data_IF_438420555514
#
_entry.id   IF_438420555514
#
_cell.length_a   1.000
_cell.length_b   1.000
_cell.length_c   1.000
_cell.angle_alpha   90.00
_cell.angle_beta   90.00
_cell.angle_gamma   90.00
#
_symmetry.space_group_name_H-M   'P 1'
#
loop_
_entity.id
_entity.type
_entity.pdbx_description
1 polymer ?
#
# COMPACT_ATOMS: atom_id res chain seq x y z
N UNK A 1 -12.55 8.32 4.10
CA UNK A 1 -12.28 6.79 4.63
C UNK A 1 -13.51 5.73 4.09
N UNK A 2 -13.68 5.10 4.15
CA UNK A 2 -14.54 3.96 4.18
C UNK A 2 -14.32 2.64 4.93
N UNK A 3 -15.75 2.03 5.37
CA UNK A 3 -16.47 0.89 5.96
C UNK A 3 -16.38 -0.32 5.25
N UNK A 4 -15.04 -1.28 5.52
CA UNK A 4 -15.07 -2.53 5.31
C UNK A 4 -15.16 -4.08 6.44
N UNK A 5 -16.01 -4.65 6.22
CA UNK A 5 -16.42 -5.64 7.59
C UNK A 5 -16.49 -4.45 8.46
N UNK A 6 -16.01 -4.81 9.93
CA UNK A 6 -16.07 -3.70 10.90
C UNK A 6 -14.95 -2.51 11.01
N UNK A 7 -13.74 -2.74 10.24
CA UNK A 7 -12.67 -2.04 9.76
C UNK A 7 -12.98 -0.44 9.58
N UNK A 8 -12.56 0.34 9.65
CA UNK A 8 -12.46 2.00 8.76
C UNK A 8 -11.24 1.80 8.43
N UNK A 9 -11.37 2.13 6.97
CA UNK A 9 -9.97 2.36 6.08
C UNK A 9 -9.84 3.69 5.44
N UNK A 10 -8.86 4.06 5.33
CA UNK A 10 -8.30 5.54 4.58
C UNK A 10 -8.40 5.12 3.54
N UNK A 11 -9.09 6.22 2.57
CA UNK A 11 -9.70 5.68 1.23
C UNK A 11 -8.46 6.62 0.03
N UNK A 12 -7.79 7.06 0.86
CA UNK A 12 -6.65 7.73 -0.15
C UNK A 12 -5.25 7.15 0.80
N UNK A 13 -3.99 7.14 -0.14
CA UNK A 13 -2.79 7.20 0.36
C UNK A 13 -2.40 8.20 1.13
N UNK A 14 -1.47 8.28 2.54
CA UNK A 14 -1.40 9.18 3.33
C UNK A 14 -0.26 10.01 2.47
N UNK A 15 -0.59 11.40 2.87
CA UNK A 15 0.16 12.52 2.16
C UNK A 15 0.53 13.35 2.99
N UNK A 16 0.56 13.04 4.76
CA UNK A 16 1.38 13.95 5.47
C UNK A 16 2.61 14.09 5.14
N UNK A 17 3.41 15.43 4.68
CA UNK A 17 4.90 15.03 4.43
C UNK A 17 4.98 16.68 5.43
N UNK A 18 5.35 16.70 6.72
CA UNK A 18 6.21 17.43 7.35
C UNK A 18 7.58 17.61 6.97
N UNK A 19 8.46 17.07 6.59
CA UNK A 19 9.69 16.91 6.21
C UNK A 19 10.05 15.87 4.72
N UNK A 20 10.43 16.16 3.74
CA UNK A 20 11.06 15.71 2.78
C UNK A 20 12.64 14.99 2.33
N UNK A 21 12.58 13.97 2.35
CA UNK A 21 14.08 13.27 2.15
C UNK A 21 14.42 14.25 0.26
N UNK A 22 15.89 14.23 0.99
CA UNK A 22 16.70 14.65 -0.54
C UNK A 22 16.94 12.91 -0.98
N UNK A 23 16.91 12.95 -2.51
CA UNK A 23 16.88 11.86 -3.04
C UNK A 23 17.65 10.59 -2.21
N UNK A 24 18.71 11.15 -2.28
CA UNK A 24 19.64 10.16 -1.82
C UNK A 24 19.62 9.81 -0.37
N UNK A 25 18.99 10.54 0.50
CA UNK A 25 18.46 10.63 2.18
C UNK A 25 17.83 9.45 2.61
N UNK A 26 18.06 8.82 3.45
CA UNK A 26 17.54 8.49 4.38
C UNK A 26 17.11 8.79 5.92
N UNK A 27 15.85 9.79 5.27
CA UNK A 27 15.65 10.55 6.91
C UNK A 27 13.67 10.07 6.98
N UNK A 28 13.63 9.18 5.70
CA UNK A 28 12.00 8.28 6.45
C UNK A 28 10.71 8.66 5.25
N UNK A 29 10.47 9.91 4.67
CA UNK A 29 9.54 10.34 3.63
C UNK A 29 10.20 10.92 2.30
N UNK A 30 9.42 10.24 1.52
CA UNK A 30 9.93 10.74 0.24
C UNK A 30 8.51 10.68 -0.87
N UNK A 31 8.60 11.44 -1.81
CA UNK A 31 7.66 11.79 -3.18
C UNK A 31 8.56 10.95 -3.96
N UNK A 32 7.51 10.29 -4.98
CA UNK A 32 7.84 9.84 -5.79
C UNK A 32 8.34 10.76 -7.02
N UNK A 33 9.64 10.51 -7.57
CA UNK A 33 10.78 11.63 -8.43
C UNK A 33 10.32 13.04 -7.91
N UNK A 34 10.37 13.08 -6.77
CA UNK A 34 10.64 14.74 -6.11
C UNK A 34 12.14 14.69 -6.02
N UNK A 35 12.41 16.20 -6.69
CA UNK A 35 14.67 15.97 -6.57
C UNK A 35 15.01 16.79 -5.47
N UNK A 36 14.21 17.40 -4.48
CA UNK A 36 14.50 17.96 -3.20
C UNK A 36 14.43 19.85 -3.55
N UNK A 37 14.10 20.24 -5.15
CA UNK A 37 13.40 22.01 -5.66
C UNK A 37 12.35 21.93 -6.00
N UNK A 38 11.63 23.13 -5.77
CA UNK A 38 10.08 23.22 -6.21
C UNK A 38 9.19 22.55 -5.42
N UNK A 39 7.92 22.84 -6.05
CA UNK A 39 6.23 22.18 -5.90
C UNK A 39 6.42 20.93 -6.19
N UNK A 40 5.67 19.69 -4.32
CA UNK A 40 5.51 18.60 -5.23
C UNK A 40 4.67 18.65 -6.12
N UNK A 41 5.10 17.85 -6.92
CA UNK A 41 4.86 17.59 -8.44
C UNK A 41 3.43 16.72 -8.78
N UNK A 42 3.00 16.20 -9.48
CA UNK A 42 1.32 15.44 -9.84
C UNK A 42 1.38 13.99 -9.07
N UNK A 43 2.65 13.26 -9.18
CA UNK A 43 2.78 12.17 -8.00
C UNK A 43 2.69 12.14 -6.80
N UNK A 44 2.64 13.15 -6.17
CA UNK A 44 2.37 13.45 -4.45
C UNK A 44 0.41 13.63 -4.28
N UNK A 45 0.54 14.46 -5.65
CA UNK A 45 -1.41 14.95 -5.49
C UNK A 45 -2.16 13.62 -5.96
N UNK A 46 -1.46 12.47 -6.75
CA UNK A 46 -2.40 11.35 -6.56
C UNK A 46 -2.15 10.32 -5.88
N UNK A 47 -0.60 9.95 -5.55
CA UNK A 47 -0.20 8.67 -4.92
C UNK A 47 0.17 9.11 -3.66
N UNK A 48 0.42 10.41 -2.63
CA UNK A 48 0.44 10.44 -1.73
C UNK A 48 2.20 10.24 -1.29
N UNK A 49 2.38 10.06 -0.02
CA UNK A 49 4.11 9.78 0.36
C UNK A 49 4.27 8.56 0.31
N UNK A 50 5.72 8.41 0.54
CA UNK A 50 6.38 7.19 0.75
C UNK A 50 7.10 7.41 2.06
N UNK A 51 6.63 6.35 2.62
CA UNK A 51 7.61 6.73 4.14
C UNK A 51 8.20 5.49 4.16
N UNK A 52 9.18 5.31 5.40
CA UNK A 52 10.20 4.08 5.70
C UNK A 52 9.11 3.43 6.69
N UNK A 53 9.39 2.10 7.42
CA UNK A 53 8.96 1.59 8.03
C UNK A 53 8.75 2.29 9.41
N UNK A 54 9.72 3.31 10.12
CA UNK A 54 9.59 3.44 11.47
C UNK A 54 9.01 4.84 11.04
N UNK A 55 9.31 5.71 10.38
CA UNK A 55 8.12 6.30 9.98
C UNK A 55 7.25 6.36 9.80
N UNK A 56 6.28 5.06 9.15
CA UNK A 56 5.34 4.52 9.16
C UNK A 56 4.35 4.26 10.03
N UNK A 57 4.98 3.64 11.26
CA UNK A 57 4.83 3.24 12.54
C UNK A 57 4.32 4.55 13.32
N UNK A 58 4.44 5.81 13.08
CA UNK A 58 4.47 6.84 13.41
C UNK A 58 3.57 7.66 12.71
N UNK A 59 3.35 7.60 11.37
CA UNK A 59 2.54 8.98 10.97
C UNK A 59 1.02 9.01 10.85
N UNK A 60 -0.21 7.39 11.40
CA UNK A 60 -1.42 7.56 11.48
C UNK A 60 -1.60 9.00 12.22
N UNK A 61 -2.75 9.61 12.26
CA UNK A 61 -3.06 10.82 13.04
C UNK A 61 -4.11 9.93 14.38
N UNK A 62 -4.06 10.52 15.62
CA UNK A 62 -4.48 9.92 16.75
C UNK A 62 -5.60 9.57 16.60
N UNK A 63 -5.70 8.17 16.60
CA UNK A 63 -7.33 7.75 16.94
C UNK A 63 -7.04 6.52 15.60
N UNK A 64 -6.21 6.68 14.77
CA UNK A 64 -5.76 5.47 13.72
C UNK A 64 -4.78 5.19 13.88
N UNK A 65 -3.94 3.64 13.53
CA UNK A 65 -3.15 3.03 13.30
C UNK A 65 -2.58 2.66 11.97
N UNK A 66 -1.10 2.42 11.82
CA UNK A 66 -0.82 1.57 10.68
C UNK A 66 -0.91 -0.01 10.93
N UNK A 67 -1.57 -0.46 10.10
CA UNK A 67 -2.43 -1.60 10.49
C UNK A 67 -1.73 -2.90 10.51
N UNK A 68 -1.73 -3.64 11.15
CA UNK A 68 -1.25 -5.31 11.28
C UNK A 68 -1.38 -5.82 9.88
N UNK A 69 -0.73 -6.84 9.64
CA UNK A 69 -0.55 -8.15 9.27
C UNK A 69 -2.29 -8.91 8.94
N UNK A 70 -2.50 -8.93 10.62
CA UNK A 70 -3.81 -9.63 10.97
C UNK A 70 -5.17 -9.24 10.56
N UNK A 71 -4.85 -7.27 10.62
CA UNK A 71 -6.11 -6.64 10.27
C UNK A 71 -6.27 -6.61 8.61
N UNK A 72 -5.64 -6.41 7.63
CA UNK A 72 -5.18 -6.74 6.47
C UNK A 72 -5.85 -7.73 5.94
N UNK A 73 -5.53 -9.58 6.69
CA UNK A 73 -5.76 -10.86 6.64
C UNK A 73 -7.90 -10.70 7.17
N UNK A 74 -8.01 -9.87 7.84
CA UNK A 74 -9.43 -9.50 8.44
C UNK A 74 -10.06 -8.87 7.06
N UNK A 75 -9.54 -7.72 6.89
CA UNK A 75 -10.35 -7.15 5.28
C UNK A 75 -10.50 -8.60 4.38
N UNK A 76 -9.22 -9.14 3.96
CA UNK A 76 -8.87 -9.81 2.73
C UNK A 76 -10.13 -11.19 2.93
N UNK A 77 -10.59 -11.54 4.67
CA UNK A 77 -11.43 -13.13 5.07
C UNK A 77 -12.47 -12.45 4.74
N UNK A 78 -13.02 -10.84 5.64
CA UNK A 78 -14.38 -10.28 4.66
C UNK A 78 -14.87 -9.87 3.07
N UNK A 79 -13.92 -10.12 2.23
CA UNK A 79 -13.73 -10.51 1.58
C UNK A 79 -13.90 -11.15 0.40
N UNK A 80 -13.99 -12.60 1.06
CA UNK A 80 -13.91 -14.09 0.74
C UNK A 80 -12.73 -14.32 0.35
N UNK A 81 -11.49 -14.01 0.70
CA UNK A 81 -10.70 -14.92 1.13
C UNK A 81 -10.58 -16.18 1.50
N UNK A 82 -10.30 -17.60 1.04
CA UNK A 82 -10.44 -18.44 1.64
C UNK A 82 -9.80 -18.93 2.85
N UNK A 83 -9.31 -19.38 3.75
CA UNK A 83 -8.88 -19.42 4.47
C UNK A 83 -7.57 -19.34 4.95
N UNK A 84 -7.58 -20.77 4.15
CA UNK A 84 -6.22 -21.35 3.80
C UNK A 84 -5.39 -20.77 2.97
N UNK A 85 -5.89 -20.07 2.16
CA UNK A 85 -5.18 -18.69 0.95
C UNK A 85 -4.56 -17.64 1.90
N UNK A 86 -5.28 -17.65 3.40
CA UNK A 86 -4.95 -16.51 4.11
C UNK A 86 -3.65 -16.39 4.76
N UNK A 87 -3.20 -17.18 4.82
CA UNK A 87 -1.80 -18.14 5.46
C UNK A 87 -0.66 -18.63 4.47
N UNK A 88 -0.97 -18.91 3.53
CA UNK A 88 0.08 -19.09 2.15
C UNK A 88 1.20 -17.87 1.79
N UNK A 89 2.42 -18.62 2.48
CA UNK A 89 3.63 -17.47 2.06
C UNK A 89 4.47 -18.31 0.45
N UNK A 90 3.88 -19.34 0.03
CA UNK A 90 4.59 -19.93 -1.19
C UNK A 90 4.30 -18.77 -2.40
N UNK A 91 2.73 -18.96 -2.23
CA UNK A 91 2.12 -17.57 -3.47
C UNK A 91 2.30 -16.09 -3.14
N UNK A 92 3.15 -15.24 -4.00
CA UNK A 92 2.78 -13.88 -3.82
C UNK A 92 1.56 -13.19 -3.48
N UNK A 93 0.62 -13.68 -4.58
CA UNK A 93 -0.59 -13.07 -5.06
C UNK A 93 -1.56 -14.24 -4.74
N UNK A 94 -2.42 -14.00 -3.80
CA UNK A 94 -3.87 -14.72 -3.11
C UNK A 94 -4.90 -14.57 -3.47
N UNK A 95 -5.90 -15.31 -3.28
CA UNK A 95 -7.55 -14.70 -3.92
C UNK A 95 -7.55 -14.37 -4.89
N UNK A 96 -6.65 -14.67 -6.42
CA UNK A 96 -6.90 -14.08 -7.80
C UNK A 96 -8.78 -14.80 -8.24
N UNK A 97 -9.01 -16.02 -7.89
CA UNK A 97 -10.37 -16.72 -7.92
C UNK A 97 -11.61 -15.58 -7.49
N UNK A 98 -10.98 -15.05 -6.30
CA UNK A 98 -11.98 -14.47 -5.33
C UNK A 98 -12.09 -12.87 -6.20
N UNK A 99 -11.41 -12.43 -6.58
CA UNK A 99 -11.21 -11.43 -7.33
C UNK A 99 -10.22 -9.79 -5.83
N UNK A 100 -9.70 -10.46 -4.91
CA UNK A 100 -9.66 -9.64 -3.39
C UNK A 100 -9.15 -8.62 -3.65
N UNK A 101 -7.84 -8.50 -4.48
CA UNK A 101 -7.01 -7.30 -5.26
C UNK A 101 -8.01 -6.43 -6.46
N UNK A 102 -8.60 -7.25 -6.53
CA UNK A 102 -9.39 -6.34 -8.10
C UNK A 102 -10.47 -5.17 -7.11
N UNK A 103 -11.15 -5.95 -6.39
CA UNK A 103 -11.97 -5.35 -5.42
C UNK A 103 -11.62 -3.88 -4.58
N UNK A 104 -10.45 -3.99 -4.70
CA UNK A 104 -9.74 -2.60 -3.52
C UNK A 104 -8.97 -1.73 -4.46
N UNK A 105 -8.43 -2.12 -5.83
CA UNK A 105 -7.49 -1.38 -6.33
C UNK A 105 -8.60 -0.46 -7.34
N UNK A 106 -8.35 0.51 -7.48
CA UNK A 106 -8.67 2.01 -8.12
C UNK A 106 -9.25 1.74 -9.42
N UNK A 107 -9.90 1.35 -10.06
CA UNK A 107 -10.48 1.65 -11.37
C UNK A 107 -10.17 1.93 -13.04
N UNK A 108 -10.28 1.84 -13.88
CA UNK A 108 -9.92 1.96 -15.33
C UNK A 108 -8.19 2.45 -15.56
N UNK A 109 -7.86 2.73 -16.04
CA UNK A 109 -6.49 3.13 -16.63
C UNK A 109 -5.95 4.67 -16.30
N UNK A 110 -6.20 5.09 -15.45
CA UNK A 110 -6.06 6.99 -15.39
C UNK A 110 -4.62 6.49 -14.66
N UNK A 111 -4.72 5.86 -13.59
CA UNK A 111 -3.63 6.00 -12.52
C UNK A 111 -3.02 4.45 -13.02
N UNK A 112 -3.50 3.31 -12.94
CA UNK A 112 -3.27 1.82 -13.31
C UNK A 112 -2.98 1.99 -14.85
N UNK A 113 -1.98 1.16 -15.14
CA UNK A 113 -1.29 0.02 -16.06
C UNK A 113 -2.32 -0.56 -16.68
N UNK A 114 -2.60 -0.64 -17.99
CA UNK A 114 -3.16 -1.86 -18.75
C UNK A 114 -2.18 -3.15 -18.04
N UNK A 115 -3.01 -4.19 -18.32
CA UNK A 115 -4.82 -4.38 -17.61
C UNK A 115 -5.48 -4.02 -16.82
N UNK A 116 -4.54 -3.51 -15.69
CA UNK A 116 -5.50 -3.26 -14.59
C UNK A 116 -6.75 -4.89 -14.09
N UNK A 117 -5.75 -5.69 -14.46
CA UNK A 117 -6.93 -6.98 -14.02
C UNK A 117 -7.67 -7.11 -12.70
N UNK A 118 -8.89 -7.33 -13.22
CA UNK A 118 -9.58 -7.54 -12.25
C UNK A 118 -10.42 -6.26 -11.47
N UNK A 119 -9.58 -5.39 -11.81
CA UNK A 119 -9.85 -3.88 -10.94
C UNK A 119 -11.55 -3.64 -10.93
N UNK A 120 -12.19 -4.41 -9.46
CA UNK A 120 -14.08 -3.12 -9.75
C UNK A 120 -14.12 -1.97 -8.47
N UNK A 121 -12.87 -2.02 -7.37
CA UNK A 121 -13.03 -1.14 -6.91
C UNK A 121 -14.42 -1.15 -5.89
N UNK A 122 -15.16 -2.26 -5.79
CA UNK A 122 -16.24 -2.46 -5.12
C UNK A 122 -16.49 -1.96 -3.73
N UNK A 123 -15.28 -2.51 -2.98
CA UNK A 123 -15.17 -1.50 -1.34
C UNK A 123 -14.77 -0.17 -1.65
N UNK A 124 -14.63 0.72 -2.26
CA UNK A 124 -14.32 2.34 -2.22
C UNK A 124 -12.72 2.43 -2.08
N UNK A 125 -12.15 1.43 -1.40
CA UNK A 125 -10.56 1.40 -0.83
C UNK A 125 -9.67 2.20 -1.50
N UNK A 126 -10.09 1.98 -3.03
CA UNK A 126 -9.33 2.87 -4.23
C UNK A 126 -7.81 3.03 -4.08
N UNK A 127 -7.17 1.43 -3.61
CA UNK A 127 -6.01 1.10 -3.99
C UNK A 127 -5.16 1.83 -4.84
N UNK A 128 -4.48 2.85 -4.93
CA UNK A 128 -3.35 3.49 -6.63
C UNK A 128 -2.22 2.71 -6.00
N UNK A 129 -1.49 2.91 -7.74
CA UNK A 129 -0.37 2.27 -7.72
C UNK A 129 1.09 3.12 -7.72
N UNK A 130 1.12 3.72 -6.38
CA UNK A 130 2.01 5.03 -5.98
C UNK A 130 3.50 4.64 -6.58
N UNK A 131 3.70 2.91 -6.59
CA UNK A 131 5.21 1.95 -6.47
C UNK A 131 5.81 2.29 -5.28
N UNK A 132 7.14 2.52 -5.56
CA UNK A 132 8.07 2.47 -4.02
C UNK A 132 9.35 3.06 -4.05
N UNK A 133 9.99 3.02 -3.36
CA UNK A 133 11.17 3.72 -3.33
C UNK A 133 12.27 2.80 -2.11
N UNK A 134 12.97 1.97 -2.84
CA UNK A 134 13.82 1.54 -2.77
C UNK A 134 15.72 2.14 -2.92
N UNK A 135 16.73 1.42 -3.43
CA UNK A 135 17.56 1.99 -3.63
C UNK A 135 17.51 2.94 -4.84
N UNK A 136 16.27 2.81 -5.44
CA UNK A 136 15.42 4.12 -6.81
C UNK A 136 13.78 3.69 -6.57
N UNK A 137 13.33 5.25 -7.03
CA UNK A 137 11.94 4.95 -7.42
C UNK A 137 11.61 3.93 -8.07
N UNK A 138 10.59 3.10 -7.84
CA UNK A 138 10.21 1.91 -8.89
C UNK A 138 8.61 1.77 -9.18
N UNK A 139 8.35 1.26 -10.00
CA UNK A 139 6.88 0.43 -10.42
C UNK A 139 5.19 1.30 -10.55
N UNK A 140 5.92 2.72 -10.66
CA UNK A 140 4.57 3.81 -9.93
C UNK A 140 3.94 3.50 -11.45
N UNK A 141 2.31 3.03 -11.42
CA UNK A 141 1.43 3.16 -12.15
C UNK A 141 1.18 1.12 -12.49
N UNK A 142 2.12 0.76 -11.96
CA UNK A 142 2.21 -0.77 -12.34
C UNK A 142 1.94 -1.56 -10.98
N UNK A 143 2.47 -1.25 -9.45
CA UNK A 143 2.13 -1.48 -8.21
C UNK A 143 1.62 -0.53 -7.10
N UNK A 144 0.82 -1.03 -6.36
CA UNK A 144 0.66 -0.51 -5.39
C UNK A 144 1.21 -1.29 -3.93
N UNK A 145 2.23 -0.46 -3.41
CA UNK A 145 3.40 -1.12 -1.86
C UNK A 145 2.27 -0.37 -0.11
N UNK A 146 1.90 -1.20 0.27
CA UNK A 146 1.23 -1.24 1.37
C UNK A 146 2.47 -1.58 2.74
N UNK A 147 2.59 -0.58 3.33
CA UNK A 147 3.34 -1.07 5.12
C UNK A 147 2.09 -1.59 5.66
N UNK A 148 2.94 -2.94 6.75
CA UNK A 148 1.77 -3.35 7.52
C UNK A 148 2.93 -3.19 8.92
N UNK A 149 2.08 -2.22 10.06
CA UNK A 149 3.08 -2.41 11.55
C UNK A 149 3.86 -4.25 11.60
N UNK A 150 3.55 -5.57 11.31
CA UNK A 150 4.05 -6.44 11.41
C UNK A 150 5.37 -6.61 11.18
N UNK A 151 5.90 -6.96 12.03
CA UNK A 151 7.98 -7.23 11.28
C UNK A 151 7.57 -8.83 11.12
N UNK A 152 8.81 -8.95 10.15
CA UNK A 152 8.75 -10.79 9.64
C UNK A 152 10.15 -10.56 10.37
N UNK A 153 10.75 -10.01 10.56
CA UNK A 153 12.35 -9.98 11.66
C UNK A 153 12.99 -8.93 11.68
N UNK A 154 14.26 -8.62 12.24
CA UNK A 154 14.96 -7.34 12.99
C UNK A 154 14.89 -6.40 11.38
N UNK A 155 15.16 -6.84 10.09
CA UNK A 155 15.15 -6.25 8.58
C UNK A 155 14.20 -6.07 8.25
N UNK A 156 13.22 -6.97 7.86
CA UNK A 156 11.89 -6.72 7.49
C UNK A 156 10.22 -6.91 8.07
N UNK A 157 9.81 -6.10 7.16
CA UNK A 157 8.21 -5.94 7.27
C UNK A 157 7.04 -7.06 6.49
N UNK A 158 6.41 -7.20 6.97
CA UNK A 158 5.23 -7.54 5.73
C UNK A 158 4.33 -6.92 5.11
N UNK A 159 4.38 -6.55 4.13
CA UNK A 159 3.63 -5.88 3.35
C UNK A 159 2.24 -6.21 2.32
N UNK A 160 1.73 -5.45 1.63
CA UNK A 160 0.75 -5.48 1.10
C UNK A 160 0.76 -4.76 -0.28
N UNK A 161 0.63 -5.80 -1.81
CA UNK A 161 1.12 -5.30 -2.58
C UNK A 161 -0.52 -5.94 -3.69
N UNK A 162 -0.43 -4.86 -4.85
CA UNK A 162 -1.58 -4.98 -5.74
C UNK A 162 -0.66 -4.54 -6.45
N UNK A 163 -1.05 -5.36 -8.16
CA UNK A 163 -0.40 -4.71 -9.13
C UNK A 163 -1.17 -5.21 -10.55
N UNK A 164 -0.84 -4.34 -11.28
CA UNK A 164 -1.37 -4.14 -12.48
C UNK A 164 -2.09 -5.28 -13.52
N UNK A 165 -1.13 -5.89 -13.48
CA UNK A 165 -1.58 -7.50 -14.15
C UNK A 165 -2.08 -8.52 -13.11
N UNK A 166 -2.37 -8.68 -11.84
CA UNK A 166 -3.18 -9.40 -11.23
C UNK A 166 -4.44 -8.52 -10.41
N UNK A 167 -5.02 -9.87 -10.39
CA UNK A 167 -6.67 -9.42 -9.55
C UNK A 167 -6.41 -9.65 -8.34
N UNK A 168 -5.54 -10.75 -7.46
CA UNK A 168 -5.27 -10.86 -6.04
C UNK A 168 -4.85 -10.20 -5.05
N UNK A 169 -4.62 -10.66 -3.68
CA UNK A 169 -4.11 -9.49 -2.71
C UNK A 169 -2.59 -10.08 -2.55
N UNK A 170 -1.86 -9.48 -3.02
CA UNK A 170 -0.07 -9.51 -2.86
C UNK A 170 0.32 -9.40 -1.31
N UNK A 171 1.16 -10.56 -0.94
CA UNK A 171 1.38 -10.71 0.54
C UNK A 171 2.88 -10.81 0.37
N UNK A 172 3.98 -10.04 0.67
CA UNK A 172 5.28 -9.90 0.68
C UNK A 172 6.32 -9.41 2.01
N UNK A 173 7.62 -8.92 2.07
CA UNK A 173 8.21 -8.76 2.87
C UNK A 173 9.45 -7.38 2.12
N UNK A 174 9.12 -6.77 3.33
CA UNK A 174 10.00 -5.63 2.62
C UNK A 174 11.33 -5.01 3.70
N UNK A 175 12.26 -4.80 3.00
CA UNK A 175 13.23 -3.92 3.99
C UNK A 175 12.61 -2.52 4.58
N UNK A 176 13.20 -2.65 6.11
CA UNK A 176 12.53 -1.91 6.83
C UNK A 176 13.02 -0.17 6.23
N UNK A 177 14.35 -0.41 5.45
CA UNK A 177 14.57 0.77 5.27
C UNK A 177 13.93 1.69 3.17
N UNK A 178 12.93 0.15 3.04
CA UNK A 178 12.34 1.05 1.88
C UNK A 178 11.11 1.78 2.29
N UNK A 179 10.49 2.98 1.11
CA UNK A 179 10.17 3.77 1.15
C UNK A 179 8.72 3.36 0.33
N UNK A 180 7.28 2.85 1.12
CA UNK A 180 6.29 2.43 0.48
C UNK A 180 4.71 3.01 1.39
N UNK A 181 3.67 2.65 0.29
CA UNK A 181 2.73 3.99 1.05
C UNK A 181 1.95 3.52 2.32
N UNK A 182 1.26 4.12 2.76
CA UNK A 182 0.89 3.96 4.29
C UNK A 182 -1.02 3.93 4.06
N UNK A 183 -1.47 3.05 4.99
CA UNK A 183 -2.98 3.49 4.51
C UNK A 183 -3.55 3.47 6.02
N UNK A 184 -4.04 4.17 6.99
CA UNK A 184 -4.23 3.84 8.32
C UNK A 184 -5.74 3.42 8.71
N UNK A 185 -5.62 2.36 9.46
CA UNK A 185 -6.93 1.63 9.87
C UNK A 185 -7.49 2.08 11.18
N UNK A 186 -8.99 2.32 11.71
CA UNK A 186 -9.54 2.01 12.86
C UNK A 186 -10.80 1.28 13.20
N UNK A 187 -10.57 0.46 13.92
CA UNK A 187 -11.10 0.17 14.86
C UNK A 187 -12.03 0.58 15.50
#
# INVERSE_FOLDING_TARGET
WVKIGDQIWMAENLAYVPYVCAPDSQCGIWIYGYNGEGSYGTNYHTYGALYDFETAMEVCPEGWHLPSDEEWMELERFLGMEEDALYDMDNLFRGQVSGIGGKLKETGLTYWKAPNEGATNETGFSALPGGGKYNRYLSIKEVGCFWTSTKQDSNEAITRIYSSNHGGSGRYTNNLRDGLSVRCVKN
#
